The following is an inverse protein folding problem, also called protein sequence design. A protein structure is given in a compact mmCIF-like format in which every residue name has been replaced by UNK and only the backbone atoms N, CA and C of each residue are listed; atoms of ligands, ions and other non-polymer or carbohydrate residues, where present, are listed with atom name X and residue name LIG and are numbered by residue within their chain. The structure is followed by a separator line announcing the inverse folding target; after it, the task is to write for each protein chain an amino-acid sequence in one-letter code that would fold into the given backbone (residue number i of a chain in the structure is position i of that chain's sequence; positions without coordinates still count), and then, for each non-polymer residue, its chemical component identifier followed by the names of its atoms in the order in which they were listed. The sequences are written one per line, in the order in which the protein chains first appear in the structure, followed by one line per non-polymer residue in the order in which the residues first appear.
data_IF_443448278929
#
_entry.id   IF_443448278929
#
_cell.length_a   1.000
_cell.length_b   1.000
_cell.length_c   1.000
_cell.angle_alpha   90.00
_cell.angle_beta   90.00
_cell.angle_gamma   90.00
#
_symmetry.space_group_name_H-M   'P 1'
#
loop_
_entity.id
_entity.type
_entity.pdbx_description
1 polymer ?
#
# COMPACT_ATOMS: atom_id res chain seq x y z
N UNK A 1 -3.90 -15.09 6.57
CA UNK A 1 -4.43 -13.94 6.71
C UNK A 1 -3.29 -12.78 5.68
N UNK A 2 -3.50 -12.53 4.60
CA UNK A 2 -2.59 -11.58 4.72
C UNK A 2 -2.88 -9.95 4.63
N UNK A 3 -1.31 -9.57 5.06
CA UNK A 3 -1.08 -8.30 6.23
C UNK A 3 -0.50 -7.12 5.30
N UNK A 4 -1.10 -6.02 5.34
CA UNK A 4 -0.63 -4.69 4.26
C UNK A 4 0.11 -3.79 5.46
N UNK A 5 1.18 -2.61 5.10
CA UNK A 5 1.61 -1.52 5.83
C UNK A 5 0.78 -0.64 5.33
N UNK A 6 0.62 0.79 6.16
CA UNK A 6 -0.25 1.63 5.74
C UNK A 6 1.44 2.77 5.67
N UNK A 7 0.78 4.04 5.12
CA UNK A 7 1.92 5.08 5.24
C UNK A 7 2.37 5.53 6.89
N UNK A 8 3.51 5.96 6.96
CA UNK A 8 4.05 6.53 7.81
C UNK A 8 3.53 7.60 8.73
N UNK A 9 2.68 8.57 7.82
CA UNK A 9 2.10 10.29 8.11
C UNK A 9 0.99 9.61 8.53
N UNK A 10 -0.02 8.57 8.33
CA UNK A 10 -1.15 7.81 9.17
C UNK A 10 -0.96 7.15 10.34
N UNK A 11 0.09 7.07 10.65
CA UNK A 11 0.52 6.48 11.81
C UNK A 11 1.94 7.03 12.55
N UNK A 12 2.05 8.17 13.38
CA UNK A 12 3.03 8.56 13.42
C UNK A 12 4.16 7.96 14.66
N UNK A 13 3.63 7.50 15.28
CA UNK A 13 4.09 7.17 16.89
C UNK A 13 4.54 5.30 16.81
N UNK A 14 4.08 5.05 15.19
CA UNK A 14 4.10 3.24 14.68
C UNK A 14 3.49 2.72 15.80
N UNK A 15 2.15 2.97 16.03
CA UNK A 15 1.00 2.16 17.21
C UNK A 15 0.69 0.76 16.29
N UNK A 16 0.83 1.07 15.39
CA UNK A 16 0.50 -0.44 13.91
C UNK A 16 -0.95 0.03 13.45
N UNK A 17 -1.61 0.82 14.05
CA UNK A 17 -2.79 1.82 13.53
C UNK A 17 -2.85 2.99 12.60
N UNK A 18 -3.39 2.86 11.69
CA UNK A 18 -3.55 4.17 10.59
C UNK A 18 -4.48 5.20 10.98
N UNK A 19 -4.56 6.21 12.30
CA UNK A 19 -5.58 7.10 12.42
C UNK A 19 -5.62 8.53 11.53
N UNK A 20 -4.82 8.88 10.50
CA UNK A 20 -4.92 9.97 9.61
C UNK A 20 -4.68 9.22 8.26
N UNK A 21 -5.86 10.23 7.37
CA UNK A 21 -5.33 9.79 5.52
C UNK A 21 -5.26 10.94 5.15
N UNK A 22 -4.45 10.86 4.14
CA UNK A 22 -4.55 12.29 3.37
C UNK A 22 -4.68 11.62 1.46
N UNK A 23 -4.72 12.64 1.10
CA UNK A 23 -4.68 12.35 -0.53
C UNK A 23 -3.67 13.45 -1.16
N UNK A 24 -2.52 14.66 -0.45
CA UNK A 24 -2.18 15.28 -0.40
C UNK A 24 -0.83 14.56 -1.24
N UNK A 25 0.16 15.10 -1.99
CA UNK A 25 1.64 14.85 -1.96
C UNK A 25 2.41 14.82 -0.97
N UNK A 26 3.48 14.10 -0.79
CA UNK A 26 4.52 14.17 0.12
C UNK A 26 3.87 14.06 1.79
N UNK A 27 2.52 13.86 2.18
CA UNK A 27 1.57 13.76 3.23
C UNK A 27 2.68 12.67 3.66
N UNK A 28 3.06 11.87 3.10
CA UNK A 28 3.53 10.18 3.51
C UNK A 28 2.28 9.16 4.67
N UNK A 29 1.09 9.91 4.01
CA UNK A 29 -0.32 9.30 4.64
C UNK A 29 -0.94 8.45 3.56
N UNK A 30 -1.45 6.83 3.61
CA UNK A 30 -2.59 6.36 3.29
C UNK A 30 -3.48 7.23 2.67
N UNK A 31 -4.46 7.00 1.73
CA UNK A 31 -5.46 7.06 1.40
C UNK A 31 -6.61 6.15 1.50
N UNK A 32 -7.89 6.72 1.73
CA UNK A 32 -9.23 5.55 1.65
C UNK A 32 -9.83 5.84 0.79
N UNK A 33 -10.89 4.86 0.24
CA UNK A 33 -11.66 4.84 -0.77
C UNK A 33 -11.36 3.79 -1.59
N UNK A 34 -12.50 4.12 -3.08
CA UNK A 34 -12.48 3.05 -4.01
C UNK A 34 -11.00 2.95 -5.30
N UNK A 35 -10.01 2.36 -5.54
CA UNK A 35 -9.23 2.21 -6.37
C UNK A 35 -9.52 1.10 -7.33
N UNK A 36 -8.99 1.50 -8.56
CA UNK A 36 -8.80 0.24 -9.61
C UNK A 36 -7.64 0.19 -9.63
N UNK A 37 -7.14 -1.31 -10.22
CA UNK A 37 -5.94 -1.60 -10.29
C UNK A 37 -5.50 -1.61 -12.19
N UNK A 38 -4.62 -1.05 -12.27
CA UNK A 38 -3.86 -0.47 -13.52
C UNK A 38 -3.31 -1.65 -14.37
N UNK A 39 -2.87 -2.82 -13.91
CA UNK A 39 -2.47 -4.11 -14.14
C UNK A 39 -0.90 -4.05 -13.33
N UNK A 40 -0.02 -4.79 -13.51
CA UNK A 40 0.95 -5.32 -13.32
C UNK A 40 2.45 -3.78 -13.56
N UNK A 41 3.01 -3.42 -12.66
CA UNK A 41 4.01 -2.69 -12.76
C UNK A 41 5.69 -3.12 -12.49
N UNK A 42 6.31 -2.25 -12.32
CA UNK A 42 8.06 -2.70 -12.09
C UNK A 42 8.80 -1.21 -11.82
N UNK A 43 8.80 -1.06 -10.21
CA UNK A 43 10.04 -0.12 -9.95
C UNK A 43 11.23 -0.17 -10.14
N UNK A 44 12.07 0.80 -9.53
CA UNK A 44 14.30 0.57 -9.59
C UNK A 44 13.63 0.11 -8.10
N UNK A 45 13.01 0.49 -6.53
CA UNK A 45 13.33 -0.06 -5.78
C UNK A 45 12.32 -0.43 -5.01
N UNK A 46 11.21 -1.07 -5.70
CA UNK A 46 9.74 -1.89 -5.19
C UNK A 46 10.13 -2.94 -5.89
N UNK A 47 10.73 -3.22 -6.66
CA UNK A 47 10.62 -4.40 -7.93
C UNK A 47 9.05 -4.51 -8.26
N UNK A 48 8.72 -5.88 -8.56
CA UNK A 48 7.16 -6.07 -9.03
C UNK A 48 6.20 -5.31 -8.33
N UNK A 49 5.68 -4.32 -8.78
CA UNK A 49 4.43 -4.17 -8.17
C UNK A 49 2.75 -4.56 -9.11
N UNK A 50 1.94 -3.25 -8.23
CA UNK A 50 0.50 -3.52 -9.31
C UNK A 50 0.47 -1.85 -9.39
N UNK A 51 -0.32 -1.22 -10.37
CA UNK A 51 -0.20 0.05 -9.84
C UNK A 51 -1.98 0.23 -9.84
N UNK A 52 -2.56 1.76 -9.31
CA UNK A 52 -3.19 1.92 -8.83
C UNK A 52 -3.92 3.06 -9.26
N UNK A 53 -4.99 3.02 -9.70
CA UNK A 53 -5.95 4.74 -10.25
C UNK A 53 -6.75 4.89 -9.04
N UNK A 54 -6.96 5.51 -8.23
CA UNK A 54 -7.64 6.38 -7.52
C UNK A 54 -8.81 7.17 -8.20
N UNK A 55 -9.99 6.58 -7.27
CA UNK A 55 -11.74 6.57 -8.03
C UNK A 55 -12.37 7.85 -7.35
N UNK A 56 -11.77 7.83 -6.11
CA UNK A 56 -12.46 9.02 -5.05
C UNK A 56 -12.13 10.34 -5.08
N UNK A 57 -12.52 11.41 -4.63
CA UNK A 57 -11.75 12.56 -4.21
C UNK A 57 -10.44 12.35 -3.41
N UNK A 58 -10.82 11.28 -1.86
CA UNK A 58 -9.94 11.04 -0.88
C UNK A 58 -8.42 10.79 -1.30
N UNK A 59 -8.82 9.66 -2.76
CA UNK A 59 -7.45 8.95 -3.47
C UNK A 59 -6.71 9.36 -5.26
N UNK A 60 -7.83 10.40 -5.98
CA UNK A 60 -7.32 10.98 -7.21
C UNK A 60 -6.41 11.37 -7.23
N UNK A 61 -5.21 11.41 -6.67
CA UNK A 61 -3.77 11.62 -6.85
C UNK A 61 -2.80 10.34 -6.37
N UNK A 62 -3.29 9.00 -6.41
CA UNK A 62 -2.66 7.94 -6.56
C UNK A 62 -1.79 7.91 -6.66
N UNK A 63 -1.86 8.25 -8.53
CA UNK A 63 -0.76 7.86 -9.33
C UNK A 63 0.88 8.93 -9.75
N UNK A 64 0.07 10.45 -9.13
CA UNK A 64 1.07 11.43 -8.93
C UNK A 64 1.93 11.20 -7.61
N UNK A 65 1.00 10.29 -6.77
CA UNK A 65 1.98 9.89 -5.53
C UNK A 65 2.88 8.59 -5.42
N UNK A 66 2.58 8.07 -6.79
CA UNK A 66 3.08 6.79 -6.87
C UNK A 66 2.70 5.87 -5.92
N UNK A 67 1.32 5.94 -5.88
CA UNK A 67 0.82 4.98 -4.64
C UNK A 67 0.19 3.51 -5.46
N UNK A 68 1.00 2.46 -4.82
CA UNK A 68 1.17 1.03 -5.25
C UNK A 68 1.06 -0.05 -4.42
N UNK A 69 0.86 -1.50 -4.80
CA UNK A 69 0.86 -2.48 -4.21
C UNK A 69 2.04 -3.13 -4.01
N UNK A 70 2.84 -3.19 -3.19
CA UNK A 70 4.31 -3.80 -3.82
C UNK A 70 4.81 -4.69 -2.49
N UNK A 71 5.97 -5.63 -2.97
CA UNK A 71 6.20 -6.30 -1.58
C UNK A 71 7.19 -5.63 -1.17
N UNK A 72 7.43 -5.76 0.51
CA UNK A 72 8.58 -5.02 1.25
C UNK A 72 9.18 -5.93 2.08
N UNK A 73 10.21 -5.62 2.66
CA UNK A 73 10.71 -6.64 4.01
C UNK A 73 10.36 -5.89 5.09
N UNK A 74 9.86 -5.06 5.23
CA UNK A 74 9.27 -4.48 7.09
C UNK A 74 7.77 -4.89 6.80
N UNK A 75 7.14 -5.92 5.87
CA UNK A 75 5.80 -6.26 6.13
C UNK A 75 6.20 -7.93 5.84
N UNK A 76 7.27 -8.58 5.99
CA UNK A 76 7.61 -10.09 5.73
C UNK A 76 7.61 -10.42 7.02
N UNK A 77 6.76 -11.72 7.38
CA UNK A 77 6.79 -12.02 8.73
C UNK A 77 8.42 -12.22 9.16
N UNK A 78 9.04 -12.72 9.01
CA UNK A 78 10.55 -12.34 10.00
C UNK A 78 10.49 -10.75 10.64
N UNK A 79 10.25 -10.11 9.54
CA UNK A 79 10.27 -8.57 10.25
C UNK A 79 9.08 -8.36 11.19
N UNK A 80 7.87 -8.84 11.22
CA UNK A 80 6.70 -8.82 12.19
C UNK A 80 6.87 -9.78 13.23
N UNK A 81 7.58 -10.62 13.29
CA UNK A 81 8.04 -11.91 14.54
C UNK A 81 9.16 -10.97 15.20
N UNK A 82 10.02 -10.28 14.54
CA UNK A 82 10.88 -8.92 15.29
C UNK A 82 10.78 -8.12 15.67
N UNK A 83 9.79 -7.45 15.40
CA UNK A 83 9.24 -6.32 15.49
C UNK A 83 8.01 -6.36 16.39
N UNK A 84 7.40 -7.04 16.60
CA UNK A 84 5.21 -7.10 17.36
C UNK A 84 5.00 -6.49 16.07
N UNK A 85 4.99 -5.61 15.24
CA UNK A 85 4.18 -5.13 14.26
C UNK A 85 5.13 -5.09 12.64
N UNK A 86 4.34 -4.79 11.71
CA UNK A 86 4.77 -4.56 10.53
C UNK A 86 5.10 -2.88 10.63
N UNK A 87 6.12 -3.00 9.22
CA UNK A 87 6.69 -1.42 9.33
C UNK A 87 5.44 -0.26 8.71
N UNK A 88 6.32 0.83 8.14
CA UNK A 88 5.36 2.19 7.48
C UNK A 88 5.94 2.12 5.80
N UNK A 89 4.98 2.20 5.08
CA UNK A 89 5.18 3.02 4.07
C UNK A 89 5.33 4.32 4.02
N UNK A 90 5.31 5.02 2.43
CA UNK A 90 5.16 6.47 2.29
C UNK A 90 3.41 6.73 1.73
N UNK A 91 2.51 5.16 1.91
CA UNK A 91 1.51 5.78 1.87
C UNK A 91 0.86 4.58 0.76
N UNK A 92 1.94 3.69 0.29
CA UNK A 92 1.30 2.46 -0.35
C UNK A 92 0.76 1.35 0.19
N UNK A 93 0.35 0.01 -0.33
CA UNK A 93 -0.42 -0.65 0.44
C UNK A 93 0.88 -1.68 -0.32
N UNK A 94 1.89 -1.72 1.11
CA UNK A 94 2.81 -2.64 1.40
C UNK A 94 2.70 -4.27 1.83
N UNK A 95 2.96 -5.01 1.11
CA UNK A 95 2.52 -6.35 1.70
C UNK A 95 3.94 -7.17 1.72
N UNK A 96 3.73 -8.78 2.38
CA UNK A 96 5.13 -9.46 2.54
C UNK A 96 5.43 -9.70 0.92
N UNK A 97 6.86 -9.83 0.52
CA UNK A 97 7.42 -10.43 -0.65
C UNK A 97 6.69 -11.99 -0.93
N UNK A 98 6.63 -12.59 0.13
CA UNK A 98 5.86 -14.21 -0.49
C UNK A 98 3.89 -13.76 -0.92
N UNK A 99 3.64 -12.62 -0.35
CA UNK A 99 2.33 -12.61 -0.44
C UNK A 99 1.85 -11.65 -2.02
N UNK A 100 3.03 -11.31 -2.59
CA UNK A 100 2.63 -10.48 -3.87
C UNK A 100 2.37 -11.25 -4.90
N UNK A 101 3.15 -11.86 -5.24
CA UNK A 101 2.64 -13.13 -6.61
C UNK A 101 1.19 -13.67 -6.74
N UNK A 102 0.63 -14.02 -5.52
CA UNK A 102 -0.89 -14.19 -5.54
C UNK A 102 -1.38 -13.31 -5.69
N UNK A 103 -1.21 -11.87 -5.12
CA UNK A 103 -1.59 -11.04 -5.25
C UNK A 103 -2.19 -10.44 -6.44
N UNK A 104 -0.92 -10.60 -7.33
CA UNK A 104 -0.69 -9.88 -8.56
C UNK A 104 -1.57 -10.44 -9.69
N UNK A 105 -1.81 -12.06 -9.43
CA UNK A 105 -2.50 -12.94 -10.37
C UNK A 105 -3.66 -12.81 -10.41
N UNK A 106 -4.15 -11.98 -8.76
CA UNK A 106 -5.71 -11.39 -8.47
C UNK A 106 -5.75 -10.46 -9.10
N UNK A 107 -5.01 -9.43 -8.70
CA UNK A 107 -5.18 -8.26 -9.15
C UNK A 107 -4.59 -7.42 -10.64
N UNK A 108 -5.20 -7.77 -11.63
CA UNK A 108 -4.74 -7.79 -13.25
C UNK A 108 -6.03 -6.17 -13.48
N UNK A 109 -5.86 -6.12 -14.53
CA UNK A 109 -6.65 -4.55 -14.62
C UNK A 109 -8.08 -4.84 -15.04
N UNK A 110 -8.09 -3.02 -14.53
CA UNK A 110 -9.24 -3.17 -13.94
C UNK A 110 -10.31 -3.75 -12.86
N UNK A 111 -9.56 -3.85 -11.40
CA UNK A 111 -9.92 -5.07 -10.32
C UNK A 111 -10.27 -3.71 -9.62
N UNK A 112 -11.51 -3.94 -8.35
CA UNK A 112 -11.47 -3.05 -7.40
C UNK A 112 -10.79 -3.69 -6.07
N UNK A 113 -9.54 -2.18 -5.87
CA UNK A 113 -9.63 -2.18 -4.07
C UNK A 113 -10.08 -1.33 -3.30
N UNK A 114 -10.69 -1.55 -2.41
CA UNK A 114 -10.85 -0.98 -1.71
C UNK A 114 -10.94 -0.77 -0.38
N UNK A 115 -10.03 0.74 -0.04
CA UNK A 115 -9.49 1.28 1.70
C UNK A 115 -10.36 1.64 2.46
N UNK A 116 -10.48 0.94 3.26
CA UNK A 116 -11.63 1.43 4.80
C UNK A 116 -10.44 2.02 5.76
N UNK A 117 -11.21 2.48 6.62
CA UNK A 117 -10.62 2.80 7.89
C UNK A 117 -11.34 3.31 9.18
#
# INVERSE_FOLDING_TARGET
LMRTCHGRGSDPDHSGYARTFSNTPDSYKSSVGAYATAGAGWGAQQGPNVLLDGLEYTNNNARERAIIIHGADYADPDFLAREGKLGRSYGCFSVAHTDLPRLRERMGDGRLLFAWA
#
